data_IF_574953528303
#
_entry.id   IF_574953528303
#
_cell.length_a   1.000
_cell.length_b   1.000
_cell.length_c   1.000
_cell.angle_alpha   90.00
_cell.angle_beta   90.00
_cell.angle_gamma   90.00
#
_symmetry.space_group_name_H-M   'P 1'
#
loop_
_entity.id
_entity.type
_entity.pdbx_description
1 polymer ?
#
# COMPACT_ATOMS: atom_id res chain seq x y z
N UNK A 1 0.27 -16.21 -13.53
CA UNK A 1 -1.16 -16.83 -14.66
C UNK A 1 -2.12 -15.47 -14.02
N UNK A 2 -2.90 -15.16 -14.34
CA UNK A 2 -3.86 -14.50 -14.63
C UNK A 2 -5.32 -14.62 -14.12
N UNK A 3 -5.67 -14.62 -13.03
CA UNK A 3 -7.35 -14.80 -13.03
C UNK A 3 -8.20 -13.39 -12.99
N UNK A 4 -9.06 -13.78 -13.90
CA UNK A 4 -10.50 -13.01 -13.68
C UNK A 4 -10.94 -12.58 -12.68
N UNK A 5 -11.08 -11.24 -12.38
CA UNK A 5 -12.31 -10.87 -10.86
C UNK A 5 -13.20 -10.13 -11.60
N UNK A 6 -14.80 -10.16 -10.93
CA UNK A 6 -15.74 -9.21 -11.52
C UNK A 6 -16.11 -8.32 -9.85
N UNK A 7 -16.83 -7.45 -10.21
CA UNK A 7 -16.73 -7.04 -8.92
C UNK A 7 -17.85 -5.60 -9.59
N UNK A 8 -18.62 -5.45 -8.52
CA UNK A 8 -19.47 -4.60 -8.92
C UNK A 8 -18.88 -2.86 -8.47
N UNK A 9 -18.83 -1.82 -8.96
CA UNK A 9 -18.22 -0.68 -8.51
C UNK A 9 -19.48 0.66 -8.89
N UNK A 10 -19.45 1.31 -7.71
CA UNK A 10 -20.43 2.93 -7.83
C UNK A 10 -20.28 3.20 -9.12
N UNK A 11 -20.72 4.13 -9.44
CA UNK A 11 -21.14 4.67 -11.45
C UNK A 11 -19.65 5.59 -11.28
N UNK A 12 -19.63 6.87 -10.24
CA UNK A 12 -19.35 7.84 -9.85
C UNK A 12 -17.62 7.37 -9.58
N UNK A 13 -17.57 6.60 -8.92
CA UNK A 13 -16.02 5.38 -8.93
C UNK A 13 -15.26 5.16 -10.33
N UNK A 14 -16.35 4.70 -11.38
CA UNK A 14 -15.83 4.44 -12.70
C UNK A 14 -15.40 5.24 -13.10
N UNK A 15 -15.97 6.61 -12.99
CA UNK A 15 -16.28 7.65 -13.75
C UNK A 15 -15.22 8.32 -13.57
N UNK A 16 -14.59 8.34 -12.32
CA UNK A 16 -12.95 9.01 -11.96
C UNK A 16 -11.85 8.08 -12.37
N UNK A 17 -12.03 6.66 -12.48
CA UNK A 17 -11.27 6.06 -12.90
C UNK A 17 -11.11 6.29 -14.55
N UNK A 18 -12.09 6.20 -15.04
CA UNK A 18 -11.95 6.81 -16.78
C UNK A 18 -11.21 7.72 -16.79
N UNK A 19 -11.65 8.79 -16.20
CA UNK A 19 -10.94 9.83 -15.82
C UNK A 19 -9.36 10.16 -15.61
N UNK A 20 -8.90 9.45 -15.01
CA UNK A 20 -7.14 9.02 -14.48
C UNK A 20 -7.17 7.90 -15.63
N UNK A 21 -8.08 7.09 -16.55
CA UNK A 21 -6.82 6.13 -17.54
C UNK A 21 -6.89 7.02 -18.81
N UNK A 22 -7.77 7.84 -19.33
CA UNK A 22 -7.24 8.54 -19.89
C UNK A 22 -6.14 9.67 -19.91
N UNK A 23 -6.51 10.29 -19.13
CA UNK A 23 -5.21 11.36 -18.55
C UNK A 23 -3.93 10.34 -18.63
N UNK A 24 -3.77 9.04 -18.29
CA UNK A 24 -2.52 8.54 -17.70
C UNK A 24 -2.11 7.91 -18.99
N UNK A 25 -2.88 7.81 -20.32
CA UNK A 25 -2.73 6.67 -21.12
C UNK A 25 -2.89 5.30 -20.83
N UNK A 26 -3.55 4.64 -19.90
CA UNK A 26 -3.29 3.50 -18.92
C UNK A 26 -4.58 3.46 -19.01
N UNK A 27 -4.51 1.59 -19.01
CA UNK A 27 -6.21 0.85 -18.61
C UNK A 27 -6.34 1.11 -17.79
N UNK A 28 -8.05 0.72 -17.51
CA UNK A 28 -8.58 0.97 -16.24
C UNK A 28 -7.83 -0.17 -15.11
N UNK A 29 -7.99 -1.05 -15.98
CA UNK A 29 -7.59 -2.88 -15.19
C UNK A 29 -5.79 -2.11 -14.74
N UNK A 30 -4.77 -1.55 -15.33
CA UNK A 30 -3.51 -1.18 -14.73
C UNK A 30 -3.77 -0.57 -13.68
N UNK A 31 -4.42 0.73 -13.49
CA UNK A 31 -4.80 1.41 -12.29
C UNK A 31 -5.69 0.81 -11.44
N UNK A 32 -6.23 -0.55 -11.34
CA UNK A 32 -7.28 -1.24 -10.18
C UNK A 32 -5.77 -2.08 -9.98
N UNK A 33 -5.08 -3.10 -10.78
CA UNK A 33 -3.44 -3.96 -10.30
C UNK A 33 -2.87 -2.72 -9.29
N UNK A 34 -2.71 -1.67 -9.52
CA UNK A 34 -1.60 -0.64 -8.97
C UNK A 34 -2.31 -0.69 -7.44
N UNK A 35 -3.79 -0.22 -7.74
CA UNK A 35 -4.18 0.52 -6.55
C UNK A 35 -4.35 -0.60 -5.62
N UNK A 36 -4.66 -2.12 -6.35
CA UNK A 36 -4.67 -3.33 -4.70
C UNK A 36 -3.28 -3.87 -4.86
N UNK A 37 -2.01 -3.48 -5.24
CA UNK A 37 -0.76 -3.77 -5.37
C UNK A 37 -0.57 -3.02 -3.86
N UNK A 38 -0.65 -1.84 -3.96
CA UNK A 38 -0.05 -0.69 -3.33
C UNK A 38 -0.72 -0.70 -1.52
N UNK A 39 -2.43 -1.06 -1.91
CA UNK A 39 -3.19 -1.17 -0.71
C UNK A 39 -2.76 -2.42 -0.21
N UNK A 40 -2.32 -3.95 -0.79
CA UNK A 40 -1.93 -4.73 -0.21
C UNK A 40 -0.36 -4.72 0.22
N UNK A 41 0.73 -3.50 -0.06
CA UNK A 41 1.43 -3.50 0.51
C UNK A 41 1.40 -2.48 1.97
N UNK A 42 0.45 -1.65 1.77
CA UNK A 42 0.38 -0.63 3.13
C UNK A 42 -0.16 -1.30 3.74
N UNK A 43 -0.79 -2.45 3.74
CA UNK A 43 -1.64 -3.64 4.63
C UNK A 43 -0.64 -4.50 5.39
N UNK A 44 0.35 -4.83 4.33
CA UNK A 44 1.72 -5.34 4.92
C UNK A 44 2.23 -4.69 6.06
N UNK A 45 2.72 -3.25 5.57
CA UNK A 45 3.48 -2.48 6.19
C UNK A 45 3.07 -2.74 7.88
N UNK A 46 1.51 -1.80 8.00
CA UNK A 46 1.26 -1.66 8.86
C UNK A 46 0.84 -2.65 9.67
N UNK A 47 1.33 -3.70 9.05
CA UNK A 47 0.59 -5.50 10.20
C UNK A 47 2.40 -5.59 11.14
N UNK A 48 3.06 -5.24 10.34
CA UNK A 48 4.56 -5.40 11.00
C UNK A 48 4.93 -4.21 11.58
N UNK A 49 4.65 -3.01 11.83
CA UNK A 49 4.68 -2.02 12.56
C UNK A 49 4.00 -2.66 13.98
N UNK A 50 2.68 -2.97 14.12
CA UNK A 50 1.65 -3.29 14.61
C UNK A 50 2.07 -4.67 15.51
N UNK A 51 2.91 -5.55 14.70
CA UNK A 51 3.28 -6.98 15.15
C UNK A 51 4.97 -6.18 16.04
N UNK A 52 5.79 -5.28 15.39
CA UNK A 52 6.77 -4.74 16.47
C UNK A 52 6.51 -3.59 17.33
N UNK A 53 5.19 -3.07 17.63
CA UNK A 53 5.39 -2.15 18.67
C UNK A 53 4.47 -2.80 19.96
N UNK A 54 3.79 -4.36 19.26
CA UNK A 54 3.10 -5.21 20.65
C UNK A 54 4.28 -6.24 20.91
N UNK A 55 5.20 -6.30 20.17
CA UNK A 55 6.84 -7.37 20.95
C UNK A 55 7.56 -6.62 22.11
N UNK A 56 7.03 -7.33 23.50
CA UNK A 56 7.57 -6.47 24.86
C UNK A 56 9.30 -7.42 24.47
N UNK A 57 9.66 -8.27 23.73
CA UNK A 57 10.83 -8.72 23.74
C UNK A 57 11.67 -7.52 22.74
N UNK A 58 11.24 -6.56 22.46
CA UNK A 58 11.42 -5.37 21.33
C UNK A 58 13.10 -4.60 22.28
N UNK A 59 14.41 -4.23 22.03
CA UNK A 59 15.26 -3.96 22.85
C UNK A 59 15.15 -2.07 22.74
N UNK A 60 14.72 -1.17 24.03
CA UNK A 60 14.38 0.21 23.37
C UNK A 60 15.88 0.88 23.61
N UNK A 61 16.47 1.31 22.91
CA UNK A 61 17.57 2.55 22.12
C UNK A 61 16.86 3.62 22.27
N UNK A 62 17.87 4.83 22.67
CA UNK A 62 18.10 5.74 23.13
C UNK A 62 18.04 6.72 21.18
N UNK A 63 17.53 7.82 21.61
CA UNK A 63 17.40 8.54 19.79
C UNK A 63 18.92 8.70 19.53
N UNK A 64 20.59 8.78 20.38
CA UNK A 64 21.47 9.03 19.88
C UNK A 64 22.35 7.46 19.46
N UNK A 65 21.42 6.56 20.13
CA UNK A 65 21.59 4.91 19.57
C UNK A 65 21.35 5.06 18.35
N UNK A 66 19.71 5.15 18.12
CA UNK A 66 19.40 4.89 17.04
C UNK A 66 20.04 5.83 15.62
N UNK A 67 20.22 7.24 16.00
CA UNK A 67 21.32 7.99 15.28
C UNK A 67 22.45 7.18 14.45
N UNK A 68 23.24 7.06 15.85
CA UNK A 68 24.09 5.96 15.42
C UNK A 68 23.96 4.75 14.02
N UNK A 69 22.80 3.97 14.54
CA UNK A 69 22.38 2.72 13.63
C UNK A 69 22.09 3.59 12.51
N UNK A 70 21.51 4.47 12.47
CA UNK A 70 20.93 4.69 11.28
C UNK A 70 22.36 5.95 9.99
N UNK A 71 23.37 6.23 10.81
CA UNK A 71 24.55 6.64 10.46
C UNK A 71 23.88 8.14 9.60
N UNK A 72 22.79 8.86 10.71
CA UNK A 72 22.33 10.34 10.93
C UNK A 72 22.58 11.29 11.64
#
# INVERSE_FOLDING_TARGET
MSVAVSIRMPDELIRELDSVAKMTERSRSFHIQKALEIYLEDQADLQIALDRLHDSSDPIISIDEMRNELNV
#
